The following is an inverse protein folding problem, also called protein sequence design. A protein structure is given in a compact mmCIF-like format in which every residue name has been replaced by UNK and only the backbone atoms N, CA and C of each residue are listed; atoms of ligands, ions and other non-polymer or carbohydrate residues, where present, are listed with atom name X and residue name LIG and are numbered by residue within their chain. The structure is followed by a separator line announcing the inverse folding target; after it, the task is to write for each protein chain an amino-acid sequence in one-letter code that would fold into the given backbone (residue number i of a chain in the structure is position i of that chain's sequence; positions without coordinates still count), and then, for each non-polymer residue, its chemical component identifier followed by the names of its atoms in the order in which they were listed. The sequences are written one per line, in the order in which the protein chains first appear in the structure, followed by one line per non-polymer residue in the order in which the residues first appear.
data_IF_348539179497
#
_entry.id   IF_348539179497
#
_cell.length_a   1.000
_cell.length_b   1.000
_cell.length_c   1.000
_cell.angle_alpha   90.00
_cell.angle_beta   90.00
_cell.angle_gamma   90.00
#
_symmetry.space_group_name_H-M   'P 1'
#
loop_
_entity.id
_entity.type
_entity.pdbx_description
1 polymer ?
#
# COMPACT_ATOMS: atom_id res chain seq x y z
N UNK A 1 39.71 -72.36 -0.83
CA UNK A 1 40.05 -70.47 -1.45
C UNK A 1 38.44 -70.53 -1.53
N UNK A 2 37.89 -69.95 -0.25
CA UNK A 2 36.27 -70.02 -0.59
C UNK A 2 35.95 -68.25 -0.96
N UNK A 3 36.18 -67.17 -1.56
CA UNK A 3 35.53 -66.40 -2.12
C UNK A 3 33.91 -65.72 -0.94
N UNK A 4 34.07 -65.08 -0.16
CA UNK A 4 32.77 -64.18 0.07
C UNK A 4 32.65 -63.09 -1.07
N UNK A 5 31.71 -63.37 -1.93
CA UNK A 5 30.96 -61.90 -2.47
C UNK A 5 30.06 -61.09 -1.57
N UNK A 6 30.14 -59.81 -1.01
CA UNK A 6 29.53 -58.69 -0.16
C UNK A 6 28.58 -58.28 -1.12
N UNK A 7 27.24 -58.75 -1.17
CA UNK A 7 26.50 -57.56 -1.71
C UNK A 7 26.09 -56.62 -0.52
N UNK A 8 26.69 -55.49 -1.16
CA UNK A 8 26.09 -53.79 -0.68
C UNK A 8 25.18 -53.44 -1.10
N UNK A 9 23.86 -53.25 -0.21
CA UNK A 9 22.60 -52.82 -0.24
C UNK A 9 22.79 -51.25 -0.24
N UNK A 10 22.49 -50.61 -0.99
CA UNK A 10 22.68 -49.36 -1.60
C UNK A 10 21.12 -49.06 -1.17
N UNK A 11 20.57 -48.44 0.05
CA UNK A 11 19.67 -48.25 0.62
C UNK A 11 19.11 -46.83 0.22
N UNK A 12 18.27 -46.62 -0.82
CA UNK A 12 17.60 -45.77 -1.41
C UNK A 12 16.76 -44.95 -0.70
N UNK A 13 17.63 -43.61 0.00
CA UNK A 13 16.99 -42.60 0.85
C UNK A 13 15.91 -42.52 0.44
N UNK A 14 14.05 -42.21 0.70
CA UNK A 14 13.09 -41.63 -0.22
C UNK A 14 13.87 -40.56 -0.33
N UNK A 15 13.73 -40.18 -1.23
CA UNK A 15 13.33 -38.65 -1.17
C UNK A 15 11.91 -37.96 -1.20
N UNK A 16 11.87 -36.87 0.25
CA UNK A 16 10.67 -36.39 0.50
C UNK A 16 9.95 -35.52 -0.50
N UNK A 17 9.48 -36.20 -1.36
CA UNK A 17 8.61 -35.03 -1.84
C UNK A 17 8.19 -33.91 -1.49
N UNK A 18 8.66 -32.62 -1.30
CA UNK A 18 8.93 -31.77 -0.87
C UNK A 18 7.23 -31.09 -1.27
N UNK A 19 5.80 -31.09 -0.45
CA UNK A 19 4.89 -31.52 -0.49
C UNK A 19 4.69 -29.87 -1.57
N UNK A 20 3.83 -29.91 -2.08
CA UNK A 20 3.65 -28.61 -3.13
C UNK A 20 3.16 -27.29 -2.32
N UNK A 21 3.71 -26.77 -2.89
CA UNK A 21 3.37 -25.14 -1.10
C UNK A 21 2.12 -24.52 -2.63
N UNK A 22 1.37 -24.00 -1.59
CA UNK A 22 0.28 -23.91 -0.73
C UNK A 22 -0.01 -25.48 -0.42
N UNK A 23 0.05 -26.73 1.23
CA UNK A 23 -0.54 -27.58 1.20
C UNK A 23 -1.75 -27.52 2.21
N UNK A 24 -1.64 -26.01 2.97
CA UNK A 24 -3.31 -25.78 3.56
C UNK A 24 -3.34 -23.83 3.63
N UNK A 25 -4.34 -23.48 4.31
CA UNK A 25 -5.05 -22.14 3.86
C UNK A 25 -3.67 -20.67 4.02
N UNK A 26 -3.70 -20.35 3.39
CA UNK A 26 -2.73 -18.95 3.67
C UNK A 26 -3.10 -17.94 3.94
N UNK A 27 -2.92 -17.45 5.22
CA UNK A 27 -2.96 -16.20 6.08
C UNK A 27 -2.31 -14.93 5.48
N UNK A 28 -3.17 -13.65 4.66
CA UNK A 28 -2.86 -12.66 4.27
C UNK A 28 -3.14 -11.24 5.19
N UNK A 29 -2.50 -10.82 6.29
CA UNK A 29 -2.47 -9.30 7.03
C UNK A 29 -2.64 -8.50 6.19
N UNK A 30 -3.72 -7.82 6.59
CA UNK A 30 -3.66 -6.43 6.14
C UNK A 30 -3.63 -5.43 7.24
N UNK A 31 -2.73 -4.54 6.74
CA UNK A 31 -2.35 -3.66 7.92
C UNK A 31 -3.64 -2.63 8.27
N UNK A 32 -4.42 -2.68 7.43
CA UNK A 32 -5.82 -1.13 7.44
C UNK A 32 -6.97 -1.84 7.49
N UNK A 33 -7.81 -1.18 7.45
CA UNK A 33 -9.12 -1.25 8.14
C UNK A 33 -10.06 -2.18 6.42
N UNK A 34 -10.90 -2.81 6.53
CA UNK A 34 -11.67 -3.61 5.21
C UNK A 34 -12.51 -2.43 4.46
N UNK A 35 -12.10 -2.16 3.40
CA UNK A 35 -12.88 -1.48 2.32
C UNK A 35 -11.39 -0.26 2.06
N UNK A 36 -10.68 -0.09 2.31
CA UNK A 36 -9.68 0.59 1.78
C UNK A 36 -9.05 -0.11 1.16
N UNK A 37 -7.96 0.55 0.18
CA UNK A 37 -7.07 0.26 -1.50
C UNK A 37 -6.13 -0.89 -0.81
N UNK A 38 -5.63 -1.09 0.19
CA UNK A 38 -4.90 -2.42 1.00
C UNK A 38 -5.57 -3.57 0.49
N UNK A 39 -7.19 -3.53 1.45
CA UNK A 39 -7.68 -4.15 1.63
C UNK A 39 -8.50 -5.03 -0.06
N UNK A 40 -9.05 -3.96 -0.66
CA UNK A 40 -9.33 -4.15 -2.32
C UNK A 40 -8.22 -4.73 -2.71
N UNK A 41 -7.20 -4.69 -2.81
CA UNK A 41 -6.25 -4.88 -3.57
C UNK A 41 -5.47 -6.67 -3.08
N UNK A 42 -5.35 -6.43 -1.78
CA UNK A 42 -5.48 -7.71 -1.57
C UNK A 42 -6.58 -9.10 -1.33
N UNK A 43 -7.73 -8.75 -1.52
CA UNK A 43 -8.17 -9.38 -1.91
C UNK A 43 -8.80 -9.85 -3.23
N UNK A 44 -8.54 -9.27 -4.23
CA UNK A 44 -8.48 -9.52 -5.74
C UNK A 44 -7.23 -10.14 -5.86
N UNK A 45 -6.52 -10.30 -5.00
CA UNK A 45 -4.64 -10.55 -5.73
C UNK A 45 -5.12 -12.32 -4.43
N UNK A 46 -5.85 -12.06 -3.41
CA UNK A 46 -5.76 -13.79 -2.93
C UNK A 46 -7.07 -14.16 -3.53
N UNK A 47 -8.03 -13.92 -3.95
CA UNK A 47 -9.13 -14.51 -4.60
C UNK A 47 -8.66 -15.41 -5.80
N UNK A 48 -7.94 -14.34 -6.94
CA UNK A 48 -7.00 -15.32 -7.66
C UNK A 48 -5.96 -16.54 -7.43
N UNK A 49 -4.80 -15.96 -5.99
CA UNK A 49 -4.36 -17.10 -5.91
C UNK A 49 -4.37 -17.95 -5.41
N UNK A 50 -5.96 -18.22 -4.86
CA UNK A 50 -6.47 -19.29 -4.22
C UNK A 50 -7.00 -20.24 -5.00
N UNK A 51 -7.66 -19.38 -6.37
CA UNK A 51 -8.05 -20.26 -7.76
C UNK A 51 -6.88 -20.78 -8.17
N UNK A 52 -5.91 -20.02 -8.38
CA UNK A 52 -4.41 -20.66 -9.38
C UNK A 52 -3.53 -22.13 -8.46
N UNK A 53 -3.89 -21.53 -6.80
CA UNK A 53 -2.60 -22.61 -6.42
C UNK A 53 -3.77 -23.56 -5.69
N UNK A 54 -5.47 -24.01 -5.69
CA UNK A 54 -6.11 -24.87 -4.74
C UNK A 54 -6.32 -24.49 -3.40
N UNK A 55 -5.61 -23.43 -2.61
CA UNK A 55 -5.76 -23.14 -1.37
C UNK A 55 -6.40 -21.91 -1.17
N UNK A 56 -7.31 -21.98 0.10
CA UNK A 56 -7.68 -20.31 0.23
C UNK A 56 -6.39 -19.29 1.02
N UNK A 57 -6.62 -18.43 0.63
CA UNK A 57 -5.75 -17.49 0.74
C UNK A 57 -6.45 -16.15 1.40
N UNK A 58 -6.90 -16.17 3.38
CA UNK A 58 -7.20 -15.62 4.05
C UNK A 58 -6.94 -14.28 4.49
N UNK A 59 -8.31 -13.12 4.01
CA UNK A 59 -7.78 -11.75 4.52
C UNK A 59 -7.97 -12.07 6.03
N UNK A 60 -6.70 -11.07 6.95
CA UNK A 60 -7.26 -10.69 8.26
C UNK A 60 -6.84 -9.30 8.55
N UNK A 61 -7.87 -8.64 8.73
CA UNK A 61 -7.57 -7.00 8.88
C UNK A 61 -6.84 -6.20 10.32
N UNK A 62 -5.54 -5.89 10.00
CA UNK A 62 -5.27 -5.64 11.48
C UNK A 62 -4.95 -3.97 11.63
N UNK A 63 -5.69 -3.43 11.54
CA UNK A 63 -5.34 -2.10 11.68
C UNK A 63 -4.70 -1.25 12.88
N UNK A 64 -4.25 -0.31 12.82
CA UNK A 64 -4.04 0.35 13.71
C UNK A 64 -2.62 0.80 13.57
N UNK A 65 -1.76 2.12 15.03
CA UNK A 65 -0.62 2.81 14.61
C UNK A 65 0.04 3.12 13.07
N UNK A 66 -1.10 3.63 11.82
CA UNK A 66 -0.61 4.12 10.62
C UNK A 66 -0.08 2.74 10.08
N UNK A 67 -0.63 1.50 10.53
CA UNK A 67 -0.21 0.19 9.85
C UNK A 67 1.02 -1.08 10.34
N UNK A 68 1.55 0.23 11.49
CA UNK A 68 2.64 -0.62 12.63
C UNK A 68 1.85 -2.14 13.35
N UNK A 69 0.53 -2.05 13.47
CA UNK A 69 0.15 -3.27 14.01
C UNK A 69 0.11 -4.40 13.36
N UNK A 70 -0.55 -4.25 12.45
CA UNK A 70 0.13 -5.82 11.16
C UNK A 70 1.09 -5.89 10.85
N UNK A 71 1.76 -4.61 10.69
CA UNK A 71 3.30 -5.13 9.91
C UNK A 71 4.14 -5.61 11.28
N UNK A 72 3.85 -5.34 12.73
CA UNK A 72 5.13 -6.08 13.73
C UNK A 72 4.04 -7.32 13.81
N UNK A 73 2.76 -7.99 13.86
CA UNK A 73 2.27 -9.15 13.37
C UNK A 73 2.77 -9.98 12.83
N UNK A 74 2.87 -9.62 11.16
CA UNK A 74 3.62 -9.84 10.08
C UNK A 74 5.18 -10.37 10.66
N UNK A 75 5.40 -9.59 10.89
CA UNK A 75 7.19 -9.67 11.71
C UNK A 75 7.59 -10.31 12.24
N UNK A 76 6.98 -11.16 13.65
CA UNK A 76 6.72 -11.88 14.22
C UNK A 76 5.96 -13.05 13.98
N UNK A 77 5.47 -13.53 12.69
CA UNK A 77 4.59 -14.73 11.90
C UNK A 77 6.31 -16.01 11.51
N UNK A 78 5.91 -16.91 11.54
CA UNK A 78 6.84 -18.07 11.26
C UNK A 78 6.88 -17.59 10.05
N UNK A 79 8.14 -17.73 9.54
CA UNK A 79 8.81 -18.13 8.38
C UNK A 79 9.01 -19.42 7.42
N UNK A 80 7.52 -19.59 7.29
CA UNK A 80 6.92 -20.67 6.44
C UNK A 80 6.05 -20.55 5.00
N UNK A 81 5.96 -19.50 4.99
CA UNK A 81 5.09 -18.78 3.50
C UNK A 81 3.39 -18.96 3.75
N UNK A 82 3.10 -19.49 4.94
CA UNK A 82 1.62 -19.28 5.16
C UNK A 82 1.16 -18.27 6.44
N UNK A 83 1.82 -17.11 6.16
CA UNK A 83 1.50 -16.14 6.53
C UNK A 83 2.26 -14.77 6.30
N UNK A 84 1.27 -14.06 5.46
CA UNK A 84 2.06 -12.84 4.43
C UNK A 84 1.25 -11.54 4.75
N UNK A 85 1.80 -10.73 4.60
CA UNK A 85 1.08 -9.26 4.77
C UNK A 85 1.30 -8.45 3.11
N UNK A 86 0.15 -7.81 2.66
CA UNK A 86 -0.16 -7.16 1.52
C UNK A 86 0.02 -5.67 3.05
N UNK A 87 1.26 -5.03 2.02
CA UNK A 87 1.77 -3.76 3.09
C UNK A 87 1.37 -2.49 2.24
N UNK A 88 1.36 -0.92 2.27
CA UNK A 88 1.96 0.10 1.11
C UNK A 88 3.01 0.71 2.20
N UNK A 89 3.33 2.16 1.37
CA UNK A 89 4.30 2.79 1.58
C UNK A 89 4.15 2.99 2.98
N UNK A 90 3.56 3.49 3.47
CA UNK A 90 3.13 4.71 4.55
C UNK A 90 4.26 3.08 5.96
N UNK A 91 3.65 2.02 6.24
CA UNK A 91 4.29 1.18 7.44
C UNK A 91 5.89 0.43 6.53
N UNK A 92 5.82 0.49 4.93
CA UNK A 92 7.07 0.18 4.44
C UNK A 92 8.12 1.07 4.65
N UNK A 93 8.32 2.24 4.37
CA UNK A 93 9.22 3.56 3.80
C UNK A 93 8.82 5.12 4.67
N UNK A 94 7.85 5.39 5.41
CA UNK A 94 7.87 6.61 5.46
C UNK A 94 7.63 6.36 7.57
N UNK A 95 7.04 5.26 7.93
CA UNK A 95 6.86 4.72 9.44
C UNK A 95 8.45 4.92 10.36
N UNK A 96 9.11 4.22 9.55
CA UNK A 96 10.84 3.84 9.80
C UNK A 96 10.82 5.61 10.78
N UNK A 97 11.16 6.69 9.81
CA UNK A 97 11.22 8.03 9.92
C UNK A 97 10.61 8.75 10.84
N UNK A 98 9.37 8.24 10.57
CA UNK A 98 8.08 9.13 11.76
C UNK A 98 7.81 8.42 12.74
N UNK A 99 8.10 7.31 13.23
CA UNK A 99 7.86 6.92 14.74
C UNK A 99 9.49 6.68 15.39
N UNK A 100 9.52 6.96 15.97
CA UNK A 100 11.02 7.08 16.88
C UNK A 100 11.28 5.44 17.38
N UNK A 101 10.23 5.12 18.07
CA UNK A 101 10.45 3.83 18.71
C UNK A 101 9.36 2.26 17.76
N UNK A 102 9.88 2.51 16.91
CA UNK A 102 9.23 1.37 16.00
C UNK A 102 9.51 -0.30 16.56
N UNK A 103 9.04 -0.84 17.00
CA UNK A 103 9.64 -1.99 17.53
C UNK A 103 9.88 -3.06 16.28
N UNK A 104 10.00 -2.62 15.25
CA UNK A 104 10.29 -3.85 13.77
C UNK A 104 10.81 -2.49 12.98
N UNK A 105 12.00 -3.53 12.36
CA UNK A 105 12.70 -2.49 10.75
C UNK A 105 11.92 -3.51 9.63
N UNK A 106 10.82 -3.04 8.97
CA UNK A 106 10.10 -3.74 8.31
C UNK A 106 11.19 -4.36 6.42
N UNK A 107 11.98 -3.13 6.83
CA UNK A 107 12.90 -3.33 5.59
C UNK A 107 13.87 -4.59 5.49
N UNK A 108 14.17 -4.75 6.85
CA UNK A 108 15.27 -6.33 7.41
C UNK A 108 14.26 -6.93 7.51
N UNK A 109 12.90 -7.53 8.12
CA UNK A 109 12.18 -7.90 8.93
C UNK A 109 11.38 -8.93 8.42
N UNK A 110 11.28 -8.42 6.90
CA UNK A 110 10.31 -8.72 6.14
C UNK A 110 11.15 -8.63 4.68
N UNK A 111 11.04 -10.24 4.27
CA UNK A 111 11.22 -10.29 2.35
C UNK A 111 10.04 -9.53 1.78
N UNK A 112 10.49 -9.36 0.50
CA UNK A 112 9.87 -8.42 -0.34
C UNK A 112 9.28 -10.03 -1.18
N UNK A 113 7.86 -10.35 -1.65
CA UNK A 113 7.31 -10.56 -2.99
C UNK A 113 7.22 -10.51 -4.51
N UNK A 114 6.36 -9.13 -4.32
CA UNK A 114 6.02 -8.83 -5.27
C UNK A 114 5.18 -7.34 -5.26
N UNK A 115 5.51 -6.42 -6.19
CA UNK A 115 4.73 -5.09 -6.12
C UNK A 115 3.26 -5.41 -7.02
N UNK A 116 2.82 -5.14 -6.09
CA UNK A 116 1.13 -5.28 -6.72
C UNK A 116 0.70 -4.01 -7.76
N UNK A 117 0.45 -3.23 -7.21
CA UNK A 117 -0.18 -1.69 -7.50
C UNK A 117 1.02 -0.38 -7.56
N UNK A 118 1.56 0.73 -8.12
CA UNK A 118 1.35 1.98 -7.85
C UNK A 118 -0.27 2.29 -7.69
N UNK A 119 -0.36 3.12 -6.98
CA UNK A 119 -1.84 3.84 -6.93
C UNK A 119 -1.54 5.37 -6.70
N UNK A 120 -1.70 5.81 -7.15
CA UNK A 120 -2.08 7.41 -6.93
C UNK A 120 -2.79 8.20 -6.10
N UNK A 121 -2.50 9.18 -5.35
CA UNK A 121 -3.87 9.88 -4.58
C UNK A 121 -4.32 10.69 -5.30
N UNK A 122 -5.70 10.59 -5.15
CA UNK A 122 -6.63 12.13 -5.53
C UNK A 122 -6.80 12.79 -4.24
N UNK A 123 -6.63 14.55 -4.66
CA UNK A 123 -7.49 15.33 -3.82
C UNK A 123 -8.87 15.38 -4.19
N UNK A 124 -9.62 15.02 -3.22
CA UNK A 124 -10.85 15.25 -3.16
C UNK A 124 -11.73 16.17 -1.78
N UNK A 125 -12.77 16.75 -2.63
CA UNK A 125 -13.31 17.74 -1.34
C UNK A 125 -14.60 17.45 -1.07
N UNK A 126 -15.78 17.67 -0.15
CA UNK A 126 -16.65 17.30 0.04
C UNK A 126 -17.39 18.55 -1.25
N UNK A 127 -18.74 18.07 -1.62
CA UNK A 127 -19.64 19.46 -2.68
C UNK A 127 -19.32 20.72 -2.44
N UNK A 128 -19.92 20.93 -0.85
CA UNK A 128 -19.85 21.77 0.01
C UNK A 128 -18.87 22.70 -0.32
N UNK A 129 -17.85 22.24 -0.63
CA UNK A 129 -16.37 22.94 -0.43
C UNK A 129 -16.58 23.90 -1.79
N UNK A 130 -16.29 25.19 -1.78
CA UNK A 130 -16.73 26.15 -2.83
C UNK A 130 -15.55 26.08 -3.81
N UNK A 131 -14.82 25.05 -3.80
CA UNK A 131 -13.93 24.60 -5.24
C UNK A 131 -14.18 24.17 -6.36
N UNK A 132 -14.44 23.54 -7.67
CA UNK A 132 -14.64 23.37 -8.82
C UNK A 132 -13.32 23.06 -9.59
N UNK A 133 -12.29 23.90 -9.40
CA UNK A 133 -10.80 23.12 -9.82
C UNK A 133 -10.15 23.18 -8.66
N UNK A 134 -8.89 22.97 -9.22
CA UNK A 134 -7.93 22.59 -8.43
C UNK A 134 -6.69 24.10 -7.53
N UNK A 135 -7.34 25.46 -8.63
CA UNK A 135 -6.43 26.95 -8.50
C UNK A 135 -7.66 27.14 -7.49
N UNK A 136 -9.17 27.09 -7.99
CA UNK A 136 -9.81 27.46 -6.74
C UNK A 136 -9.36 26.83 -5.37
N UNK A 137 -9.59 25.96 -5.00
CA UNK A 137 -8.89 25.13 -4.39
C UNK A 137 -8.01 25.74 -3.43
N UNK A 138 -6.50 26.09 -4.13
CA UNK A 138 -5.72 26.62 -3.11
C UNK A 138 -5.83 28.37 -3.15
N UNK A 139 -6.83 28.58 -4.10
CA UNK A 139 -7.28 29.95 -3.07
C UNK A 139 -7.94 29.93 -2.07
N UNK A 140 -8.78 28.86 -2.08
CA UNK A 140 -9.71 29.09 -1.10
C UNK A 140 -8.86 28.48 0.73
N UNK A 141 -7.64 27.89 0.11
CA UNK A 141 -7.26 27.14 1.06
C UNK A 141 -6.34 28.35 1.77
N UNK A 142 -5.98 29.43 0.62
CA UNK A 142 -5.22 30.84 1.21
C UNK A 142 -5.60 31.79 2.28
N UNK A 143 -6.86 31.88 1.63
CA UNK A 143 -7.30 32.63 2.43
C UNK A 143 -8.46 32.54 3.76
N UNK A 144 -8.06 31.10 4.04
CA UNK A 144 -8.85 30.73 5.11
C UNK A 144 -7.53 29.73 6.16
N UNK A 145 -6.46 30.48 6.73
CA UNK A 145 -5.13 29.55 6.93
C UNK A 145 -5.48 29.25 8.64
N UNK A 146 -5.60 27.99 9.07
CA UNK A 146 -5.62 27.80 10.51
C UNK A 146 -7.16 27.32 10.40
N UNK A 147 -8.18 27.37 9.96
CA UNK A 147 -10.01 27.20 10.08
C UNK A 147 -10.21 26.10 9.06
N UNK A 148 -9.30 25.01 8.33
CA UNK A 148 -9.27 23.72 7.64
C UNK A 148 -8.79 23.27 8.15
N UNK A 149 -9.66 21.67 8.24
CA UNK A 149 -8.94 20.50 8.23
C UNK A 149 -9.09 19.42 6.99
N UNK A 150 -8.32 18.43 7.34
CA UNK A 150 -8.09 17.30 6.19
C UNK A 150 -7.94 16.20 7.23
N UNK A 151 -8.23 15.07 6.40
CA UNK A 151 -8.55 13.75 6.91
C UNK A 151 -7.70 13.26 6.42
N UNK A 152 -7.21 11.55 7.21
CA UNK A 152 -5.95 11.08 6.64
C UNK A 152 -6.36 9.53 7.00
N UNK A 153 -6.35 8.56 6.32
CA UNK A 153 -6.01 7.27 6.40
C UNK A 153 -5.07 6.98 7.72
N UNK A 154 -4.60 7.65 8.66
CA UNK A 154 -3.56 7.68 9.48
C UNK A 154 -2.61 8.33 9.24
N UNK A 155 -2.08 8.86 10.83
CA UNK A 155 -0.27 9.47 10.78
C UNK A 155 0.55 8.60 9.75
N UNK A 156 1.80 9.02 9.15
CA UNK A 156 2.41 8.48 8.59
C UNK A 156 2.01 7.48 7.16
N UNK A 157 0.50 7.71 6.85
CA UNK A 157 0.30 7.43 5.37
C UNK A 157 0.57 8.47 4.69
N UNK A 158 0.25 7.40 2.89
CA UNK A 158 0.47 8.76 1.88
C UNK A 158 -0.24 9.98 1.81
N UNK A 159 -1.98 9.36 2.07
CA UNK A 159 -2.88 10.66 2.70
C UNK A 159 -2.52 11.95 3.35
N UNK A 160 -1.97 11.34 4.97
CA UNK A 160 -1.40 12.26 5.69
C UNK A 160 -0.59 12.79 4.94
N UNK A 161 0.35 12.53 4.67
CA UNK A 161 2.06 13.17 3.93
C UNK A 161 1.61 13.99 2.56
N UNK A 162 0.86 13.28 1.69
CA UNK A 162 0.32 14.08 0.35
C UNK A 162 -0.25 15.44 0.68
N UNK A 163 -1.08 15.62 1.85
CA UNK A 163 -2.32 16.43 2.36
C UNK A 163 -1.13 17.57 3.02
N UNK A 164 -0.20 17.53 3.71
CA UNK A 164 0.69 17.92 4.46
C UNK A 164 1.51 19.01 3.22
N UNK A 165 2.02 18.21 2.58
CA UNK A 165 3.42 18.70 1.27
C UNK A 165 2.21 19.36 0.56
N UNK A 166 0.80 19.28 0.14
CA UNK A 166 0.42 20.02 -0.54
C UNK A 166 0.19 21.69 0.19
N UNK A 167 -0.40 21.59 1.45
CA UNK A 167 -0.98 22.57 2.38
C UNK A 167 0.68 23.31 2.59
N UNK A 168 1.73 23.08 2.66
CA UNK A 168 2.71 23.45 2.94
C UNK A 168 3.14 24.24 1.89
N UNK A 169 3.46 23.44 0.61
CA UNK A 169 3.75 24.39 -0.58
C UNK A 169 2.44 25.58 -0.69
N UNK A 170 1.41 25.82 -0.22
CA UNK A 170 0.36 26.57 -0.25
C UNK A 170 0.55 27.34 0.48
N UNK A 171 1.42 27.51 1.37
CA UNK A 171 1.86 28.23 2.67
C UNK A 171 0.43 28.84 3.44
N UNK A 172 0.07 27.85 3.73
CA UNK A 172 -1.23 27.71 4.47
C UNK A 172 -1.29 26.80 5.52
N UNK A 173 -1.71 27.02 6.97
CA UNK A 173 -1.79 25.90 8.06
C UNK A 173 -3.52 25.32 7.53
N UNK A 174 -3.09 24.43 7.81
CA UNK A 174 -4.14 23.52 8.06
C UNK A 174 -4.42 22.19 8.93
N UNK A 175 -5.65 21.86 9.49
CA UNK A 175 -5.78 20.81 10.84
C UNK A 175 -5.32 19.08 10.40
N UNK A 176 -4.61 18.93 10.73
CA UNK A 176 -4.64 17.75 10.27
C UNK A 176 -5.97 16.65 11.17
N UNK A 177 -6.90 15.86 11.15
CA UNK A 177 -6.75 14.74 11.70
C UNK A 177 -7.33 13.60 11.39
N UNK A 178 -6.22 12.43 11.99
CA UNK A 178 -5.73 11.26 11.54
C UNK A 178 -7.01 10.43 11.86
N UNK A 179 -7.48 9.38 11.01
CA UNK A 179 -8.23 8.30 11.14
C UNK A 179 -7.49 6.99 11.82
N UNK A 180 -8.06 6.17 11.69
CA UNK A 180 -8.23 4.50 11.39
C UNK A 180 -8.39 4.12 10.91
N UNK A 181 -7.63 4.11 8.88
CA UNK A 181 -7.99 3.73 8.01
C UNK A 181 -9.12 4.19 6.91
N UNK A 182 -9.44 3.70 6.86
CA UNK A 182 -11.13 4.20 5.80
C UNK A 182 -12.09 5.19 6.60
N UNK A 183 -12.57 5.21 7.64
CA UNK A 183 -12.82 5.98 8.29
C UNK A 183 -12.73 7.49 8.35
N UNK A 184 -11.62 7.80 7.57
CA UNK A 184 -11.21 9.28 7.13
C UNK A 184 -12.51 9.55 6.29
N UNK A 185 -12.67 9.15 5.20
CA UNK A 185 -13.67 9.06 4.36
C UNK A 185 -15.21 9.04 4.68
N UNK A 186 -15.58 8.53 5.95
CA UNK A 186 -16.99 8.74 6.30
C UNK A 186 -17.12 9.95 6.55
N UNK A 187 -16.20 10.72 7.49
CA UNK A 187 -16.22 12.31 7.69
C UNK A 187 -16.24 13.18 7.07
N UNK A 188 -15.35 12.63 5.86
CA UNK A 188 -15.05 13.47 4.42
C UNK A 188 -16.61 13.59 3.48
N UNK A 189 -17.35 12.33 3.37
CA UNK A 189 -18.84 12.36 2.63
C UNK A 189 -19.76 12.93 3.67
N UNK A 190 -19.59 13.19 5.03
CA UNK A 190 -20.53 13.99 5.98
C UNK A 190 -20.74 14.91 6.08
N UNK A 191 -19.43 15.81 5.44
CA UNK A 191 -18.73 17.24 5.22
C UNK A 191 -18.16 17.88 6.38
N UNK A 192 -18.17 16.62 6.97
CA UNK A 192 -17.22 17.46 8.45
C UNK A 192 -15.31 17.45 8.47
N UNK A 193 -15.17 16.88 7.42
CA UNK A 193 -13.90 17.41 6.31
C UNK A 193 -13.75 18.48 5.25
N UNK A 194 -13.39 19.09 5.31
CA UNK A 194 -12.91 20.10 3.83
C UNK A 194 -12.57 19.26 3.03
N UNK A 195 -11.39 18.38 2.83
CA UNK A 195 -10.52 17.89 1.83
C UNK A 195 -9.59 16.41 2.63
N UNK A 196 -9.25 15.62 1.81
CA UNK A 196 -8.12 14.71 1.96
C UNK A 196 -7.67 14.37 0.62
N UNK A 197 -5.98 13.88 0.78
CA UNK A 197 -5.69 13.15 -0.51
C UNK A 197 -6.15 11.34 -0.08
N UNK A 198 -6.51 11.07 -0.93
CA UNK A 198 -7.10 9.65 -0.72
C UNK A 198 -6.67 8.75 -1.99
N UNK A 199 -5.82 8.02 -1.77
CA UNK A 199 -6.36 6.45 -2.87
C UNK A 199 -6.95 6.59 -4.14
N UNK A 200 -7.40 6.81 -5.18
CA UNK A 200 -8.18 6.32 -5.91
C UNK A 200 -9.49 5.46 -5.96
N UNK A 201 -8.62 4.07 -5.87
CA UNK A 201 -9.60 3.22 -5.61
C UNK A 201 -10.50 3.13 -4.73
N UNK A 202 -10.00 4.00 -3.59
CA UNK A 202 -11.01 4.08 -2.38
C UNK A 202 -12.26 4.66 -2.33
N UNK A 203 -11.61 5.91 -3.39
CA UNK A 203 -13.13 6.87 -3.63
C UNK A 203 -13.04 6.95 -5.08
N UNK A 204 -13.35 6.42 -6.21
CA UNK A 204 -13.11 6.54 -7.00
C UNK A 204 -15.06 6.32 -7.44
N UNK A 205 -15.61 5.54 -7.09
CA UNK A 205 -17.19 5.35 -6.77
C UNK A 205 -17.74 6.72 -6.38
N UNK A 206 -17.28 6.88 -4.91
CA UNK A 206 -17.92 8.32 -4.33
C UNK A 206 -17.88 9.60 -5.62
N UNK A 207 -16.55 9.73 -6.51
CA UNK A 207 -16.40 10.73 -7.29
C UNK A 207 -17.24 10.45 -8.09
N UNK A 208 -17.68 9.31 -8.89
CA UNK A 208 -18.34 8.70 -10.15
C UNK A 208 -19.96 9.39 -9.78
N UNK A 209 -20.04 8.69 -8.48
CA UNK A 209 -21.68 9.44 -7.90
C UNK A 209 -21.21 10.57 -7.28
N UNK A 210 -20.97 12.05 -7.94
CA UNK A 210 -20.78 12.90 -7.24
C UNK A 210 -20.93 13.59 -5.72
N UNK A 211 -20.72 12.30 -4.89
CA UNK A 211 -20.58 12.24 -3.94
C UNK A 211 -19.08 13.06 -3.18
N UNK A 212 -17.84 13.31 -3.66
CA UNK A 212 -17.36 13.86 -3.61
C UNK A 212 -16.54 14.69 -5.19
N UNK A 213 -15.95 15.57 -4.99
CA UNK A 213 -15.13 16.05 -6.08
C UNK A 213 -13.69 15.81 -5.96
N UNK A 214 -13.38 15.70 -7.22
CA UNK A 214 -11.79 15.34 -7.45
C UNK A 214 -11.50 16.63 -7.79
N UNK A 215 -10.35 17.30 -7.93
CA UNK A 215 -9.78 18.37 -7.55
C UNK A 215 -7.93 18.09 -8.82
N UNK A 216 -7.56 17.17 -8.05
CA UNK A 216 -6.01 16.80 -8.66
C UNK A 216 -5.52 15.35 -7.97
N UNK A 217 -4.54 15.03 -8.59
CA UNK A 217 -3.84 13.98 -8.65
C UNK A 217 -2.53 13.99 -8.12
N UNK A 218 -1.78 13.80 -6.74
CA UNK A 218 -0.96 13.41 -7.10
C UNK A 218 0.56 12.76 -7.54
N UNK A 219 0.22 12.29 -8.72
CA UNK A 219 0.92 11.33 -9.48
C UNK A 219 1.52 12.53 -10.16
N UNK A 220 2.70 12.23 -10.89
CA UNK A 220 3.74 13.33 -11.78
C UNK A 220 2.84 13.35 -12.61
N UNK A 221 1.73 12.65 -13.46
CA UNK A 221 0.91 12.68 -14.77
C UNK A 221 -0.75 12.54 -14.12
N UNK A 222 -1.50 12.84 -14.89
CA UNK A 222 -2.78 12.33 -15.11
C UNK A 222 -3.49 10.82 -14.66
N UNK A 223 -4.09 10.74 -14.04
CA UNK A 223 -4.67 8.80 -13.89
C UNK A 223 -5.89 8.74 -15.10
N UNK A 224 -5.20 7.37 -15.64
CA UNK A 224 -6.42 7.46 -16.66
C UNK A 224 -7.38 7.29 -16.38
N UNK A 225 -7.46 6.51 -14.88
CA UNK A 225 -9.01 6.28 -14.05
C UNK A 225 -9.95 7.94 -14.13
N UNK A 226 -8.95 8.64 -14.12
CA UNK A 226 -10.03 10.08 -13.79
C UNK A 226 -9.72 11.13 -15.26
N UNK A 227 -10.27 10.69 -16.53
CA UNK A 227 -10.02 12.05 -16.91
C UNK A 227 -10.38 13.29 -17.01
N UNK A 228 -9.52 14.10 -17.20
CA UNK A 228 -9.91 15.31 -17.10
C UNK A 228 -9.43 15.84 -15.63
N UNK A 229 -9.03 14.93 -14.50
CA UNK A 229 -8.27 15.62 -13.10
C UNK A 229 -7.38 16.00 -13.81
N UNK A 230 -6.17 16.67 -13.92
CA UNK A 230 -4.96 17.13 -13.51
C UNK A 230 -4.00 16.36 -12.73
N UNK A 231 -2.75 16.40 -13.07
CA UNK A 231 -1.83 16.34 -11.97
C UNK A 231 -1.49 17.42 -10.91
N UNK A 232 -1.15 17.74 -10.02
CA UNK A 232 -0.77 18.82 -8.97
C UNK A 232 0.23 19.54 -9.32
N UNK A 233 1.67 18.24 -9.91
CA UNK A 233 2.55 19.15 -10.45
C UNK A 233 2.79 19.54 -11.68
N UNK A 234 1.55 19.98 -12.57
CA UNK A 234 0.87 20.72 -13.67
C UNK A 234 0.69 21.75 -13.24
N UNK A 235 0.17 22.26 -12.10
CA UNK A 235 -0.83 22.94 -11.63
C UNK A 235 0.08 24.01 -10.53
N UNK A 236 1.44 24.22 -11.16
CA UNK A 236 2.24 25.29 -10.35
C UNK A 236 3.06 24.61 -8.89
N UNK A 237 2.68 23.44 -9.27
CA UNK A 237 3.54 22.60 -8.10
C UNK A 237 4.74 21.49 -8.77
N UNK A 238 5.50 22.16 -9.25
CA UNK A 238 6.56 21.21 -10.14
C UNK A 238 7.08 20.78 -8.94
N UNK A 239 7.59 18.74 -9.34
CA UNK A 239 8.04 17.76 -8.82
C UNK A 239 6.78 17.41 -7.29
N UNK A 240 5.50 17.61 -7.54
CA UNK A 240 4.76 17.39 -6.44
C UNK A 240 4.61 15.79 -7.01
N UNK A 241 5.05 14.70 -6.37
CA UNK A 241 5.11 13.16 -6.24
C UNK A 241 4.87 12.58 -5.18
N UNK A 242 3.59 12.40 -4.76
CA UNK A 242 3.08 11.68 -3.57
C UNK A 242 2.26 10.69 -3.52
N UNK A 243 2.38 9.78 -4.45
CA UNK A 243 1.72 8.46 -4.47
C UNK A 243 1.81 7.54 -3.23
N UNK A 244 0.76 6.32 -3.51
CA UNK A 244 0.77 4.72 -2.64
C UNK A 244 1.39 3.91 -3.71
N UNK A 245 2.36 2.53 -3.24
CA UNK A 245 2.39 1.41 -3.72
C UNK A 245 2.01 0.64 -3.02
N UNK A 246 2.04 -0.72 -3.41
CA UNK A 246 1.51 -1.87 -2.75
C UNK A 246 1.91 -2.68 -3.05
N UNK A 247 2.18 -3.52 -2.12
CA UNK A 247 3.11 -4.94 -2.46
C UNK A 247 2.91 -6.38 -1.42
N UNK A 248 3.03 -8.08 -1.57
CA UNK A 248 2.94 -8.82 -0.85
C UNK A 248 4.15 -8.83 -0.08
N UNK A 249 4.25 -8.72 0.95
CA UNK A 249 5.77 -9.29 1.75
C UNK A 249 5.43 -10.44 2.60
N UNK A 250 6.49 -11.15 3.15
CA UNK A 250 6.69 -12.81 3.66
C UNK A 250 7.15 -12.10 5.09
N UNK A 251 7.47 -12.88 6.38
CA UNK A 251 8.60 -12.79 7.25
C UNK A 251 10.15 -12.95 6.89
N UNK A 252 10.67 -12.16 7.11
CA UNK A 252 12.33 -12.66 7.05
C UNK A 252 13.03 -14.10 7.70
N UNK A 253 13.43 -14.45 5.95
CA UNK A 253 13.72 -16.15 6.39
C UNK A 253 12.99 -16.90 5.68
N UNK A 254 11.97 -16.95 5.38
CA UNK A 254 10.37 -17.60 4.33
C UNK A 254 11.92 -18.27 3.13
N UNK A 255 11.83 -19.86 2.90
CA UNK A 255 12.46 -20.45 2.11
C UNK A 255 12.26 -19.75 0.79
N UNK A 256 13.32 -19.62 -0.15
CA UNK A 256 13.38 -19.02 -1.50
C UNK A 256 12.27 -19.36 -2.26
N UNK A 257 12.16 -20.55 -2.28
CA UNK A 257 11.31 -21.37 -3.41
C UNK A 257 9.76 -21.27 -3.45
N UNK A 258 9.64 -20.46 -1.57
CA UNK A 258 8.52 -20.36 -1.49
C UNK A 258 7.94 -19.26 -2.02
N UNK A 259 8.83 -18.23 -1.83
CA UNK A 259 8.91 -16.54 -2.04
C UNK A 259 8.92 -16.62 -3.87
N UNK A 260 9.73 -17.48 -4.72
CA UNK A 260 9.38 -17.41 -6.03
C UNK A 260 8.23 -18.14 -6.57
N UNK A 261 7.71 -18.87 -6.09
CA UNK A 261 6.32 -19.70 -6.14
C UNK A 261 5.25 -18.50 -6.15
N UNK A 262 4.92 -17.68 -5.21
CA UNK A 262 4.23 -16.77 -5.15
C UNK A 262 4.56 -15.61 -6.31
N UNK A 263 5.70 -15.50 -5.80
CA UNK A 263 5.84 -14.01 -6.84
C UNK A 263 5.58 -14.68 -8.36
N UNK A 264 6.03 -15.59 -9.04
CA UNK A 264 5.45 -16.15 -10.26
C UNK A 264 4.11 -16.00 -10.38
N UNK A 265 3.07 -16.76 -9.43
CA UNK A 265 1.97 -16.98 -9.19
C UNK A 265 1.29 -15.63 -9.41
N UNK A 266 1.80 -14.50 -8.61
CA UNK A 266 1.02 -12.96 -8.85
C UNK A 266 1.18 -12.43 -10.07
N UNK A 267 2.67 -12.65 -10.70
CA UNK A 267 2.93 -11.91 -11.39
C UNK A 267 2.33 -12.24 -12.99
N UNK A 268 1.70 -13.41 -13.11
CA UNK A 268 0.74 -14.46 -14.00
C UNK A 268 -0.71 -13.96 -13.53
N UNK A 269 -0.92 -13.49 -12.75
CA UNK A 269 -2.58 -13.27 -12.28
C UNK A 269 -2.17 -11.59 -12.62
N UNK A 270 -1.34 -11.10 -12.56
CA UNK A 270 -2.05 -9.14 -12.91
C UNK A 270 -2.46 -9.31 -14.14
N UNK A 271 -1.45 -9.51 -15.39
CA UNK A 271 -2.65 -9.32 -16.53
C UNK A 271 -4.10 -9.52 -16.46
N UNK A 272 -4.83 -10.25 -15.61
CA UNK A 272 -5.82 -10.90 -15.74
C UNK A 272 -6.56 -9.97 -15.02
N UNK A 273 -6.11 -9.19 -13.41
CA UNK A 273 -6.86 -7.92 -13.48
C UNK A 273 -6.47 -6.56 -13.59
N UNK A 274 -5.26 -6.37 -15.02
CA UNK A 274 -4.79 -5.26 -15.35
C UNK A 274 -6.23 -4.02 -15.83
N UNK A 275 -7.21 -4.69 -16.76
CA UNK A 275 -8.29 -3.87 -16.64
C UNK A 275 -9.05 -3.34 -15.60
N UNK A 276 -9.43 -4.16 -14.54
CA UNK A 276 -10.06 -3.94 -13.71
C UNK A 276 -9.20 -3.05 -12.98
N UNK A 277 -8.23 -3.20 -12.32
CA UNK A 277 -7.24 -2.03 -11.52
C UNK A 277 -6.89 -0.59 -12.37
N UNK A 278 -6.55 -1.09 -13.81
CA UNK A 278 -6.55 0.27 -14.26
C UNK A 278 -7.50 1.27 -14.06
N UNK A 279 -9.18 0.74 -14.44
CA UNK A 279 -10.37 1.38 -14.04
C UNK A 279 -10.94 1.70 -12.81
N UNK A 280 -10.15 1.24 -11.58
CA UNK A 280 -10.11 1.72 -10.18
C UNK A 280 -9.36 2.08 -9.80
N UNK A 281 -8.08 2.84 -10.91
CA UNK A 281 -7.01 3.41 -10.17
C UNK A 281 -6.29 3.21 -9.67
N UNK A 282 -5.50 1.75 -9.57
CA UNK A 282 -4.59 1.17 -9.47
C UNK A 282 -4.07 0.49 -10.64
N UNK A 283 -2.37 1.25 -10.56
CA UNK A 283 -1.53 0.58 -12.26
C UNK A 283 -0.66 -0.79 -11.64
N UNK A 284 -1.47 -1.83 -12.05
CA UNK A 284 -0.63 -3.42 -12.06
C UNK A 284 1.00 -3.08 -12.26
N UNK A 285 2.27 -3.75 -11.70
CA UNK A 285 3.17 -3.34 -11.87
C UNK A 285 4.10 -4.94 -11.38
N UNK A 286 4.26 -5.59 -10.83
CA UNK A 286 4.61 -7.07 -10.46
C UNK A 286 6.22 -7.01 -10.43
N UNK A 287 7.13 -7.77 -11.43
CA UNK A 287 8.40 -7.80 -10.99
C UNK A 287 9.14 -8.59 -10.43
N UNK A 288 10.40 -8.57 -10.60
CA UNK A 288 10.93 -10.07 -8.95
C UNK A 288 11.05 -9.43 -7.72
N UNK A 289 11.63 -10.31 -6.36
CA UNK A 289 11.40 -9.96 -5.51
C UNK A 289 12.80 -9.17 -5.08
N UNK A 290 13.94 -8.86 -5.77
CA UNK A 290 14.70 -8.00 -5.61
C UNK A 290 14.34 -6.52 -5.82
N UNK A 291 13.78 -7.03 -7.30
CA UNK A 291 13.21 -5.36 -8.10
C UNK A 291 12.42 -5.20 -6.85
N UNK A 292 11.55 -5.39 -6.72
CA UNK A 292 10.48 -4.88 -5.34
C UNK A 292 11.56 -4.29 -3.87
N UNK A 293 11.98 -5.09 -3.63
CA UNK A 293 13.29 -5.01 -2.51
C UNK A 293 14.18 -3.84 -3.17
N UNK A 294 14.73 -3.56 -3.92
CA UNK A 294 15.60 -2.44 -4.53
C UNK A 294 13.74 -1.06 -4.71
N UNK A 295 13.40 -0.97 -5.05
CA UNK A 295 11.96 -0.23 -5.15
C UNK A 295 12.02 0.03 -3.41
N UNK A 296 11.55 -0.72 -2.52
CA UNK A 296 11.17 -0.46 -1.54
C UNK A 296 12.09 0.32 -0.72
N UNK A 297 13.20 0.39 -0.49
CA UNK A 297 14.40 1.04 -0.59
C UNK A 297 14.57 2.24 -0.46
N UNK A 298 14.89 2.18 -2.24
CA UNK A 298 14.29 3.82 -2.87
C UNK A 298 13.06 4.55 -2.77
N UNK A 299 12.00 4.12 -1.97
CA UNK A 299 11.30 4.89 -1.24
C UNK A 299 11.22 5.13 0.26
N UNK A 300 11.99 4.58 0.73
CA UNK A 300 12.40 4.76 2.09
C UNK A 300 13.07 5.93 2.41
N UNK A 301 14.13 6.19 1.37
CA UNK A 301 15.42 7.04 1.21
C UNK A 301 14.50 8.55 0.66
N UNK A 302 14.02 8.19 -0.24
CA UNK A 302 12.87 9.51 -0.43
C UNK A 302 12.06 10.13 0.50
N UNK A 303 10.83 9.27 1.08
CA UNK A 303 9.66 9.62 2.26
C UNK A 303 10.98 9.73 3.50
N UNK A 304 12.15 9.26 4.09
CA UNK A 304 13.07 10.19 4.95
C UNK A 304 13.68 11.09 4.74
N UNK A 305 13.69 11.56 3.47
CA UNK A 305 14.14 13.22 3.35
C UNK A 305 12.77 13.83 3.86
N UNK A 306 11.42 13.70 3.30
CA UNK A 306 10.17 14.46 3.23
C UNK A 306 9.85 14.32 4.45
N UNK A 307 9.91 13.00 5.76
CA UNK A 307 9.47 13.40 6.67
C UNK A 307 10.13 14.26 7.66
N UNK A 308 11.73 14.12 7.27
CA UNK A 308 12.21 15.32 8.23
C UNK A 308 12.01 16.78 7.82
N UNK A 309 11.77 16.98 6.28
CA UNK A 309 11.66 18.25 6.30
C UNK A 309 10.24 18.51 6.68
N UNK A 310 9.69 17.98 6.62
CA UNK A 310 8.19 17.70 7.00
C UNK A 310 7.79 18.54 8.68
N UNK A 311 8.67 18.12 9.57
CA UNK A 311 8.66 18.06 10.82
C UNK A 311 7.87 17.50 11.21
N UNK A 312 6.99 16.46 10.64
CA UNK A 312 6.53 15.69 11.10
C UNK A 312 6.72 14.48 12.42
N UNK A 313 6.14 14.15 13.47
CA UNK A 313 6.63 13.43 14.40
C UNK A 313 5.25 13.04 14.88
N UNK A 314 5.59 11.61 15.61
CA UNK A 314 4.34 10.92 16.47
C UNK A 314 5.52 10.50 17.95
N UNK A 315 4.51 11.36 19.27
CA UNK A 315 4.88 11.35 20.14
C UNK A 315 4.52 9.45 20.65
#
# INVERSE_FOLDING_TARGET
MTALLASGLAGSRPALAQSAYPSRPVRIIVAFTAGGTTDILARAVAQRLGEKLGQPFVIDNKPGGGGNIGTAEAVRAAPDGYTLIVNSVGPMAINQTLYPKLPHDPLRDLAAVVQIADVPNVLVVHPSVPARSFEEFVAYVRARPGTLSYGSTGVGTSSHLSSYMLTQRIGSETLHVPYKGANALNDLLAGRLQFMFATIPSVISHIKAGKLRALAVSSPQPSRSLPGVPAVADKGFPGFAAGSWFGVFAPRGTPAPVVESLNKAVNELLPSLHEQMIREGADPVGGSPEQFAQFTRQEYDKWKIIVQQSGASVE
#
